data_IF_451056936811
#
_entry.id   IF_451056936811
#
_cell.length_a   1.000
_cell.length_b   1.000
_cell.length_c   1.000
_cell.angle_alpha   90.00
_cell.angle_beta   90.00
_cell.angle_gamma   90.00
#
_symmetry.space_group_name_H-M   'P 1'
#
loop_
_entity.id
_entity.type
_entity.pdbx_description
1 polymer ?
#
# COMPACT_ATOMS: atom_id res chain seq x y z
N UNK A 1 0.50 -7.63 17.57
CA UNK A 1 0.55 -7.06 16.16
C UNK A 1 -0.52 -7.23 14.54
N UNK A 2 -0.93 -7.74 14.93
CA UNK A 2 -2.15 -7.90 13.46
C UNK A 2 -3.30 -6.74 13.67
N UNK A 3 -3.46 -6.45 14.41
CA UNK A 3 -4.30 -4.92 14.45
C UNK A 3 -3.52 -3.84 14.16
N UNK A 4 -2.16 -3.53 14.63
CA UNK A 4 -1.63 -2.23 14.25
C UNK A 4 -1.04 -2.51 12.42
N UNK A 5 -1.09 -3.80 11.83
CA UNK A 5 -0.89 -3.72 10.82
C UNK A 5 -1.70 -3.67 9.74
N UNK A 6 -2.84 -3.99 10.14
CA UNK A 6 -4.37 -3.88 9.38
C UNK A 6 -5.10 -2.23 9.57
N UNK A 7 -4.52 -1.58 10.75
CA UNK A 7 -4.74 -0.13 11.12
C UNK A 7 -3.72 0.78 10.34
N UNK A 8 -2.22 0.76 9.86
CA UNK A 8 -1.75 1.00 8.91
C UNK A 8 -1.73 1.07 7.98
N UNK A 9 -2.36 -0.38 7.25
CA UNK A 9 -3.20 -0.34 5.44
C UNK A 9 -4.15 0.30 5.30
N UNK A 10 -5.60 0.34 6.05
CA UNK A 10 -6.40 1.26 6.20
C UNK A 10 -5.68 2.88 6.33
N UNK A 11 -5.00 3.32 7.06
CA UNK A 11 -4.25 4.18 7.32
C UNK A 11 -3.78 5.02 5.78
N UNK A 12 -2.58 3.82 5.22
CA UNK A 12 -1.96 4.25 3.92
C UNK A 12 -2.93 3.88 2.79
N UNK A 13 -4.25 3.27 2.64
CA UNK A 13 -5.20 3.72 1.34
C UNK A 13 -5.79 4.73 1.42
N UNK A 14 -5.73 6.09 2.51
CA UNK A 14 -6.22 7.26 3.10
C UNK A 14 -5.04 8.01 2.32
N UNK A 15 -4.26 8.13 2.64
CA UNK A 15 -3.10 8.45 2.36
C UNK A 15 -2.38 8.53 1.49
N UNK A 16 -1.87 7.30 0.83
CA UNK A 16 -0.97 6.94 -0.13
C UNK A 16 -1.67 6.76 -1.38
N UNK A 17 -1.41 7.44 -2.81
CA UNK A 17 -2.48 7.78 -4.11
C UNK A 17 -2.05 6.18 -4.41
N UNK A 18 -0.86 5.15 -4.35
CA UNK A 18 -0.66 4.71 -5.31
C UNK A 18 -1.13 2.82 -4.45
N UNK A 19 -1.09 3.11 -3.23
CA UNK A 19 -1.98 2.28 -2.43
C UNK A 19 -3.85 2.21 -2.60
N UNK A 20 -3.85 3.98 -2.54
CA UNK A 20 -5.83 4.02 -2.71
C UNK A 20 -5.87 3.28 -4.10
N UNK A 21 -5.41 3.46 -5.34
CA UNK A 21 -5.65 3.12 -6.66
C UNK A 21 -5.50 2.12 -6.39
N UNK A 22 -4.55 0.99 -6.18
CA UNK A 22 -4.25 -0.33 -6.16
C UNK A 22 -5.64 -1.22 -5.53
N UNK A 23 -5.69 0.00 -4.20
CA UNK A 23 -7.52 -0.74 -3.50
C UNK A 23 -8.42 -1.04 -4.51
N UNK A 24 -8.78 0.81 -4.88
CA UNK A 24 -10.08 0.74 -5.26
C UNK A 24 -9.67 -0.05 -6.83
N UNK A 25 -9.31 -0.49 -7.79
CA UNK A 25 -9.21 -1.03 -8.94
C UNK A 25 -9.07 -2.84 -8.49
N UNK A 26 -8.30 -2.91 -7.18
CA UNK A 26 -8.77 -4.22 -6.70
C UNK A 26 -10.65 -4.56 -6.85
N UNK A 27 -10.93 -3.49 -5.82
CA UNK A 27 -12.60 -3.37 -5.85
C UNK A 27 -13.47 -3.70 -7.29
N UNK A 28 -12.76 -2.63 -8.03
CA UNK A 28 -13.23 -2.07 -9.34
C UNK A 28 -13.41 -3.73 -9.71
N UNK A 29 -12.06 -4.76 -10.10
CA UNK A 29 -12.30 -6.51 -10.08
C UNK A 29 -12.88 -7.33 -9.37
N UNK A 30 -13.73 -6.51 -8.25
CA UNK A 30 -15.27 -7.77 -8.00
C UNK A 30 -13.96 -8.48 -6.53
N UNK A 31 -13.29 -8.07 -6.02
CA UNK A 31 -12.80 -8.36 -4.91
C UNK A 31 -13.32 -8.48 -3.76
N UNK A 32 -13.24 -9.06 -2.83
CA UNK A 32 -13.79 -8.86 -1.87
C UNK A 32 -12.90 -7.78 -0.98
N UNK A 33 -13.43 -6.76 0.10
CA UNK A 33 -12.36 -5.39 0.43
C UNK A 33 -12.07 -6.34 1.46
N UNK A 34 -11.97 -7.11 2.50
CA UNK A 34 -11.40 -8.06 3.30
C UNK A 34 -9.70 -8.89 2.45
N UNK A 35 -10.23 -9.45 1.27
CA UNK A 35 -9.02 -9.95 0.48
C UNK A 35 -8.15 -8.63 0.00
N UNK A 36 -8.48 -7.24 -0.51
CA UNK A 36 -8.07 -6.77 -1.08
C UNK A 36 -7.29 -5.48 0.30
N UNK A 37 -7.62 -5.73 1.30
CA UNK A 37 -7.08 -4.70 2.13
C UNK A 37 -5.76 -5.61 3.06
N UNK A 38 -5.78 -6.88 2.78
CA UNK A 38 -4.51 -8.12 2.74
C UNK A 38 -3.12 -7.57 2.43
N UNK A 39 -3.71 -7.38 0.54
CA UNK A 39 -2.85 -7.35 -0.69
C UNK A 39 -2.35 -6.39 0.03
N UNK A 40 -3.01 -4.67 0.09
CA UNK A 40 -2.09 -3.56 0.72
C UNK A 40 -1.44 -3.82 1.91
N UNK A 41 -1.72 -4.83 2.55
CA UNK A 41 -0.82 -4.72 3.70
C UNK A 41 0.58 -5.72 3.61
N UNK A 42 0.43 -6.25 2.52
CA UNK A 42 1.55 -6.84 1.97
C UNK A 42 2.52 -6.10 0.93
N UNK A 43 1.65 -5.38 -0.22
CA UNK A 43 2.29 -4.24 -0.13
C UNK A 43 3.12 -3.15 0.55
N UNK A 44 2.47 -3.06 1.48
CA UNK A 44 3.13 -2.09 2.66
C UNK A 44 4.20 -2.64 3.22
N UNK A 45 4.18 -3.65 3.54
CA UNK A 45 5.38 -4.54 4.15
C UNK A 45 6.41 -4.91 3.58
N UNK A 46 6.29 -5.08 2.14
CA UNK A 46 7.35 -4.66 0.90
C UNK A 46 8.01 -3.97 0.91
N UNK A 47 7.44 -2.78 0.81
CA UNK A 47 7.73 -1.17 0.58
C UNK A 47 8.88 -1.33 1.87
N UNK A 48 8.46 -1.35 3.07
CA UNK A 48 9.11 -1.04 4.22
C UNK A 48 10.76 -2.03 4.63
N UNK A 49 10.61 -3.21 4.22
CA UNK A 49 11.81 -4.17 4.16
C UNK A 49 12.47 -3.61 3.09
N UNK A 50 11.98 -3.15 1.72
CA UNK A 50 12.86 -2.52 0.55
C UNK A 50 13.30 -1.41 1.11
N UNK A 51 12.86 -0.60 1.25
CA UNK A 51 13.69 0.90 2.18
C UNK A 51 14.44 0.68 3.23
N UNK A 52 14.55 -0.22 4.65
CA UNK A 52 14.96 -0.89 5.36
C UNK A 52 16.45 -1.43 5.15
N UNK A 53 16.23 -2.54 4.18
CA UNK A 53 17.22 -3.24 3.32
C UNK A 53 18.08 -2.42 2.54
N UNK A 54 17.82 -1.44 1.77
CA UNK A 54 18.47 -0.82 1.15
C UNK A 54 19.15 0.48 1.58
N UNK A 55 18.87 0.99 3.05
CA UNK A 55 19.08 2.13 3.95
C UNK A 55 18.69 3.72 3.22
N UNK A 56 18.14 3.51 2.20
CA UNK A 56 17.35 4.85 2.05
C UNK A 56 16.12 4.73 1.93
N UNK A 57 15.34 6.34 2.21
CA UNK A 57 13.80 6.91 2.19
C UNK A 57 13.18 5.92 0.82
N UNK A 58 11.78 6.00 1.37
CA UNK A 58 10.87 5.60 0.41
C UNK A 58 10.97 6.63 -0.69
N UNK A 59 10.68 6.47 -2.24
CA UNK A 59 10.35 6.94 -3.33
C UNK A 59 9.10 7.13 -3.68
N UNK A 60 8.10 8.04 -4.23
CA UNK A 60 7.13 8.04 -4.42
C UNK A 60 7.26 7.91 -5.76
N UNK A 61 7.10 6.55 -6.35
CA UNK A 61 6.92 6.50 -7.50
C UNK A 61 5.70 7.38 -8.38
N UNK A 62 4.51 7.31 -8.44
CA UNK A 62 3.65 7.82 -8.66
C UNK A 62 3.83 9.81 -8.76
N UNK A 63 4.99 10.60 -8.65
CA UNK A 63 4.99 11.73 -8.60
C UNK A 63 5.96 11.71 -9.82
N UNK A 64 6.99 10.56 -10.07
CA UNK A 64 7.83 11.09 -11.30
C UNK A 64 6.95 10.52 -12.91
N UNK A 65 5.95 9.94 -12.72
CA UNK A 65 5.24 9.75 -13.95
C UNK A 65 4.38 10.78 -14.18
N UNK A 66 3.98 11.62 -14.12
CA UNK A 66 3.83 13.18 -14.33
C UNK A 66 4.60 13.60 -15.07
N UNK A 67 5.87 13.63 -15.57
CA UNK A 67 6.65 14.19 -16.31
C UNK A 67 7.00 14.08 -17.51
#
# INVERSE_FOLDING_TARGET
MKSLLNNGAWSAVKSDKELKTYYERKIKEGKHPLVVINAVRNKLLGRIFATVKRGSPYVEMLQYCKN
#
